data_IF_416566141757
#
_entry.id   IF_416566141757
#
_cell.length_a   1.000
_cell.length_b   1.000
_cell.length_c   1.000
_cell.angle_alpha   90.00
_cell.angle_beta   90.00
_cell.angle_gamma   90.00
#
_symmetry.space_group_name_H-M   'P 1'
#
loop_
_entity.id
_entity.type
_entity.pdbx_description
1 polymer ?
#
# COMPACT_ATOMS: atom_id res chain seq x y z
N UNK A 1 16.01 3.66 -28.86
CA UNK A 1 16.53 2.32 -28.06
C UNK A 1 15.78 2.72 -26.59
N UNK A 2 14.53 2.51 -26.60
CA UNK A 2 13.42 2.84 -25.68
C UNK A 2 12.82 1.69 -25.48
N UNK A 3 12.77 0.34 -25.86
CA UNK A 3 11.34 -0.34 -25.94
C UNK A 3 11.50 -1.90 -25.14
N UNK A 4 12.80 -2.09 -23.94
CA UNK A 4 12.86 -2.76 -23.41
C UNK A 4 12.41 -2.44 -21.73
N UNK A 5 12.56 -1.70 -21.51
CA UNK A 5 11.87 -1.57 -20.07
C UNK A 5 10.58 -2.05 -19.89
N UNK A 6 9.38 -1.39 -20.95
CA UNK A 6 8.41 -1.41 -20.77
C UNK A 6 7.93 -3.22 -21.25
N UNK A 7 8.41 -4.01 -21.61
CA UNK A 7 8.23 -5.83 -21.76
C UNK A 7 8.47 -5.92 -20.11
N UNK A 8 9.17 -5.93 -19.70
CA UNK A 8 9.64 -6.27 -18.33
C UNK A 8 8.34 -5.92 -17.38
N UNK A 9 7.73 -4.81 -17.51
CA UNK A 9 6.37 -4.28 -17.13
C UNK A 9 5.44 -4.95 -17.06
N UNK A 10 5.00 -5.86 -18.14
CA UNK A 10 4.30 -6.13 -19.05
C UNK A 10 4.42 -8.15 -18.83
N UNK A 11 4.96 -8.23 -18.21
CA UNK A 11 5.70 -9.73 -17.93
C UNK A 11 4.26 -10.35 -16.99
N UNK A 12 3.55 -11.13 -17.25
CA UNK A 12 2.89 -12.02 -16.59
C UNK A 12 3.04 -12.33 -15.01
N UNK A 13 4.39 -12.34 -15.01
CA UNK A 13 5.11 -12.37 -12.92
C UNK A 13 4.90 -11.35 -12.66
N UNK A 14 5.33 -10.05 -13.30
CA UNK A 14 5.77 -8.81 -12.68
C UNK A 14 4.21 -7.71 -12.27
N UNK A 15 3.32 -8.76 -12.93
CA UNK A 15 1.73 -8.02 -12.67
C UNK A 15 0.84 -9.26 -11.50
N UNK A 16 1.22 -10.61 -11.48
CA UNK A 16 0.67 -11.37 -10.78
C UNK A 16 1.48 -11.40 -9.61
N UNK A 17 2.94 -11.15 -9.60
CA UNK A 17 3.74 -11.77 -8.06
C UNK A 17 4.31 -10.11 -7.48
N UNK A 18 5.15 -9.48 -8.06
CA UNK A 18 5.69 -8.66 -8.00
C UNK A 18 4.91 -7.19 -7.76
N UNK A 19 3.84 -6.60 -8.56
CA UNK A 19 2.71 -5.62 -8.11
C UNK A 19 1.51 -6.07 -6.47
N UNK A 20 1.03 -7.31 -6.29
CA UNK A 20 0.68 -7.40 -5.38
C UNK A 20 1.48 -7.46 -3.90
N UNK A 21 2.67 -7.83 -3.87
CA UNK A 21 3.57 -8.22 -3.09
C UNK A 21 3.75 -6.66 -2.96
N UNK A 22 3.84 -6.17 -3.49
CA UNK A 22 4.72 -4.40 -3.40
C UNK A 22 3.80 -3.27 -2.66
N UNK A 23 1.62 -3.85 -3.26
CA UNK A 23 1.11 -3.11 -2.48
C UNK A 23 1.17 -3.74 -0.99
N UNK A 24 0.94 -5.37 -0.86
CA UNK A 24 1.35 -5.88 0.30
C UNK A 24 1.97 -5.21 1.28
N UNK A 25 3.15 -5.01 0.59
CA UNK A 25 4.39 -4.27 1.72
C UNK A 25 4.11 -2.66 1.79
N UNK A 26 3.25 -2.23 1.09
CA UNK A 26 2.54 -0.48 1.10
C UNK A 26 1.92 -0.42 2.05
N UNK A 27 0.79 -1.73 1.85
CA UNK A 27 -0.31 -1.07 3.38
C UNK A 27 0.24 -2.00 5.00
N UNK A 28 1.02 -2.66 4.70
CA UNK A 28 1.62 -2.68 5.96
C UNK A 28 2.05 -1.49 6.72
N UNK A 29 2.94 -0.72 6.00
CA UNK A 29 3.48 0.57 6.16
C UNK A 29 2.32 1.28 6.82
N UNK A 30 1.56 1.71 5.91
CA UNK A 30 0.35 2.48 5.64
C UNK A 30 -0.46 2.15 7.23
N UNK A 31 -0.69 0.55 7.82
CA UNK A 31 -0.96 0.32 9.04
C UNK A 31 -0.46 0.74 10.14
N UNK A 32 0.71 0.30 10.09
CA UNK A 32 1.56 1.23 10.94
C UNK A 32 1.71 2.53 11.27
N UNK A 33 1.70 3.33 9.86
CA UNK A 33 1.53 4.80 10.50
C UNK A 33 0.24 5.10 11.24
N UNK A 34 -0.92 4.37 10.67
CA UNK A 34 -1.77 4.55 11.50
C UNK A 34 -2.02 4.50 13.03
N UNK A 35 -1.34 2.98 13.35
CA UNK A 35 -1.06 2.78 14.50
C UNK A 35 -0.14 4.50 15.29
N UNK A 36 0.96 4.63 14.86
CA UNK A 36 2.12 5.32 15.10
C UNK A 36 0.56 7.05 15.44
N UNK A 37 0.02 7.26 14.52
CA UNK A 37 -0.84 8.65 14.44
C UNK A 37 -2.27 8.19 15.74
N UNK A 38 -2.22 7.32 15.65
CA UNK A 38 -3.38 6.84 17.21
C UNK A 38 -2.57 7.08 18.47
N UNK A 39 -1.39 6.62 18.52
CA UNK A 39 -0.29 7.16 19.95
C UNK A 39 -0.36 8.37 19.97
N UNK A 40 0.16 9.30 19.03
CA UNK A 40 0.67 10.69 19.03
C UNK A 40 -0.80 11.83 19.14
N UNK A 41 -1.62 10.92 18.78
CA UNK A 41 -3.39 11.57 19.21
C UNK A 41 -3.52 11.28 20.66
N UNK A 42 -3.07 10.37 20.94
CA UNK A 42 -3.36 10.02 22.76
C UNK A 42 -2.00 10.72 23.61
N UNK A 43 -1.27 10.90 22.77
CA UNK A 43 -0.18 11.83 23.37
C UNK A 43 -0.26 13.14 23.19
N UNK A 44 -1.44 13.37 22.30
CA UNK A 44 -1.40 14.94 22.84
C UNK A 44 -0.77 15.83 21.86
N UNK A 45 -0.46 14.84 21.00
CA UNK A 45 0.66 15.75 20.25
C UNK A 45 -0.20 16.31 18.60
N UNK A 46 -0.59 17.34 18.52
CA UNK A 46 -1.27 17.81 17.62
C UNK A 46 -0.92 18.43 16.36
N UNK A 47 0.11 18.42 16.14
CA UNK A 47 1.19 18.64 14.79
C UNK A 47 1.22 17.40 14.23
N UNK A 48 1.90 16.46 14.69
CA UNK A 48 2.57 15.25 14.22
C UNK A 48 1.36 14.43 13.64
N UNK A 49 0.22 14.38 14.46
CA UNK A 49 -0.66 13.71 14.08
C UNK A 49 -1.69 13.63 12.65
N UNK A 50 -2.32 14.85 12.30
CA UNK A 50 -2.50 15.32 11.30
C UNK A 50 -1.29 15.41 9.90
N UNK A 51 -0.28 15.49 10.15
CA UNK A 51 0.62 15.13 9.41
C UNK A 51 0.80 13.73 9.19
N UNK A 52 0.94 12.59 10.04
CA UNK A 52 1.40 11.45 9.54
C UNK A 52 -0.01 11.24 9.10
N UNK A 53 -1.54 11.12 9.35
CA UNK A 53 -2.69 11.05 8.64
C UNK A 53 -2.84 11.59 7.15
N UNK A 54 -2.00 12.90 6.40
CA UNK A 54 -2.05 12.81 5.24
C UNK A 54 -1.19 12.42 4.65
N UNK A 55 0.30 11.40 4.82
CA UNK A 55 0.56 10.74 4.31
C UNK A 55 0.16 9.20 3.99
N UNK A 56 -0.68 8.87 4.69
CA UNK A 56 -1.62 7.42 5.23
C UNK A 56 -2.51 8.37 3.96
N UNK A 57 -2.99 8.65 3.80
CA UNK A 57 -4.04 8.77 2.54
C UNK A 57 -3.53 8.94 1.57
N UNK A 58 -2.41 9.41 1.37
CA UNK A 58 -1.94 9.59 0.34
C UNK A 58 -1.09 7.99 -0.64
N UNK A 59 -0.79 7.50 0.49
CA UNK A 59 -0.48 5.98 0.80
C UNK A 59 -1.40 5.32 -0.42
N UNK A 60 -2.66 5.37 0.73
CA UNK A 60 -3.94 5.06 0.57
C UNK A 60 -4.65 5.12 -1.15
N UNK A 61 -4.47 6.51 -1.52
CA UNK A 61 -4.73 6.81 -2.68
C UNK A 61 -3.93 6.36 -3.88
N UNK A 62 -2.54 6.21 -3.67
CA UNK A 62 -1.86 5.34 -4.58
C UNK A 62 -1.95 4.01 -5.02
N UNK A 63 -1.92 3.32 -3.77
CA UNK A 63 -2.14 1.65 -3.58
C UNK A 63 -4.13 1.87 -4.85
N UNK A 64 -4.85 2.50 -3.87
CA UNK A 64 -6.26 1.88 -5.06
C UNK A 64 -6.36 1.80 -6.22
N UNK A 65 -5.67 3.32 -6.28
CA UNK A 65 -5.64 3.50 -7.90
C UNK A 65 -4.66 1.98 -8.92
N UNK A 66 -3.97 2.01 -8.14
CA UNK A 66 -3.05 0.58 -8.69
C UNK A 66 -3.86 -0.59 -9.18
N UNK A 67 -4.52 -0.85 -8.10
CA UNK A 67 -5.89 -2.03 -7.90
C UNK A 67 -6.76 -2.13 -8.80
N UNK A 68 -7.05 -0.20 -8.87
CA UNK A 68 -8.43 -0.41 -9.63
C UNK A 68 -8.02 -0.61 -10.64
N UNK A 69 -7.08 -0.25 -11.65
CA UNK A 69 -5.74 -0.28 -12.77
C UNK A 69 -5.80 -1.30 -13.05
N UNK A 70 -5.52 -2.38 -12.51
CA UNK A 70 -5.62 -4.17 -12.85
C UNK A 70 -6.93 -4.80 -12.31
N UNK A 71 -7.71 -4.46 -12.65
CA UNK A 71 -9.46 -5.42 -12.08
C UNK A 71 -9.21 -6.52 -12.70
N UNK A 72 -8.34 -7.18 -13.75
CA UNK A 72 -8.22 -8.79 -14.21
C UNK A 72 -7.64 -9.19 -13.44
N UNK A 73 -6.94 -8.96 -12.12
CA UNK A 73 -6.25 -9.70 -11.47
C UNK A 73 -6.83 -10.20 -9.97
N UNK A 74 -7.50 -10.73 -9.90
CA UNK A 74 -7.74 -11.73 -8.45
C UNK A 74 -7.14 -11.26 -7.40
N UNK A 75 -5.61 -12.13 -7.82
CA UNK A 75 -4.10 -11.40 -6.74
C UNK A 75 -4.35 -10.57 -5.82
N UNK A 76 -4.81 -9.29 -7.17
CA UNK A 76 -4.29 -7.89 -6.37
C UNK A 76 -4.69 -8.00 -5.29
N UNK A 77 -6.19 -8.45 -5.19
CA UNK A 77 -7.25 -7.81 -4.46
C UNK A 77 -6.64 -8.81 -3.24
N UNK A 78 -6.36 -10.14 -3.24
CA UNK A 78 -5.94 -10.77 -1.95
C UNK A 78 -4.75 -9.70 -1.40
N UNK A 79 -3.99 -9.50 -1.89
CA UNK A 79 -2.46 -8.57 -1.74
C UNK A 79 -3.14 -7.55 -0.59
N UNK A 80 -3.88 -7.08 -0.94
CA UNK A 80 -4.23 -5.82 -0.68
C UNK A 80 -4.74 -5.98 0.76
N UNK A 81 -6.20 -7.01 0.81
CA UNK A 81 -6.42 -7.48 1.89
C UNK A 81 -5.60 -7.89 3.23
N UNK A 82 -4.66 -8.60 2.08
CA UNK A 82 -3.47 -9.27 3.37
C UNK A 82 -2.59 -8.66 3.84
N UNK A 83 -2.08 -7.66 3.08
CA UNK A 83 -1.68 -6.54 3.60
C UNK A 83 -2.02 -6.03 4.64
N UNK A 84 -3.46 -5.38 4.90
CA UNK A 84 -4.31 -4.64 5.42
C UNK A 84 -3.87 -5.72 7.45
N UNK A 85 -4.82 -7.02 6.92
CA UNK A 85 -4.66 -8.24 8.00
C UNK A 85 -3.78 -8.10 8.42
N UNK A 86 -2.16 -8.59 8.22
CA UNK A 86 -0.89 -8.59 8.18
C UNK A 86 -0.60 -7.18 9.26
N UNK A 87 -0.74 -6.16 8.34
CA UNK A 87 -0.03 -4.88 8.92
C UNK A 87 -1.06 -4.66 10.47
N UNK A 88 -2.24 -5.03 10.65
CA UNK A 88 -2.76 -5.11 11.91
C UNK A 88 -2.80 -5.84 13.21
N UNK A 89 -1.94 -7.32 12.42
CA UNK A 89 -1.40 -8.24 13.25
C UNK A 89 0.01 -7.34 13.94
N UNK A 90 0.60 -6.42 13.12
CA UNK A 90 1.97 -6.15 13.74
C UNK A 90 1.89 -4.81 13.86
N UNK A 91 1.24 -4.42 13.68
CA UNK A 91 0.93 -2.81 14.21
C UNK A 91 -0.02 -2.74 15.49
#
# INVERSE_FOLDING_TARGET
MTETGSAFLQSDWFNYLILPFLIFLARICDVSIGTLRIIFVAKGNKLVAPFLGFFEVLIWILAITRIIQNLDNPFCYLGYAAGFATGNYIG
#
